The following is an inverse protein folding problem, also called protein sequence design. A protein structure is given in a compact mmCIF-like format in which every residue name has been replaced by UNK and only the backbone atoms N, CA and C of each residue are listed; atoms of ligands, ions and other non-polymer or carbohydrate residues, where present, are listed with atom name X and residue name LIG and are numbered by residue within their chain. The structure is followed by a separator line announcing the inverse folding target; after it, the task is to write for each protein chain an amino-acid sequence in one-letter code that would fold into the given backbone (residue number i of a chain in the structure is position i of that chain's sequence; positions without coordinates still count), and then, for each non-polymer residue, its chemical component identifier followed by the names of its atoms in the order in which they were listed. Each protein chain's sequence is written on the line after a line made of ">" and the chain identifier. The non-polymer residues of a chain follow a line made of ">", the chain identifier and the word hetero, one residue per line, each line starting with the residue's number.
data_IF_227472203836
#
_entry.id   IF_227472203836
#
_cell.length_a   1.000
_cell.length_b   1.000
_cell.length_c   1.000
_cell.angle_alpha   90.00
_cell.angle_beta   90.00
_cell.angle_gamma   90.00
#
_symmetry.space_group_name_H-M   'P 1'
#
loop_
_entity.id
_entity.type
_entity.pdbx_description
1 polymer ?
#
# COMPACT_ATOMS: atom_id res chain seq x y z
N UNK A 1 4.17 -16.94 1.34
CA UNK A 1 4.78 -15.65 1.82
C UNK A 1 4.69 -16.21 3.49
N UNK A 2 5.54 -16.10 4.39
CA UNK A 2 5.39 -16.54 5.42
C UNK A 2 4.27 -16.61 6.70
N UNK A 3 3.64 -15.26 6.16
CA UNK A 3 2.21 -14.99 7.15
C UNK A 3 1.34 -16.04 6.68
N UNK A 4 1.22 -16.25 5.20
CA UNK A 4 0.29 -17.48 4.84
C UNK A 4 0.62 -18.82 5.62
N UNK A 5 2.04 -18.91 5.93
CA UNK A 5 2.15 -19.63 5.95
C UNK A 5 1.71 -20.43 8.05
N UNK A 6 2.00 -19.15 8.90
CA UNK A 6 1.82 -18.92 9.92
C UNK A 6 0.10 -19.02 10.15
N UNK A 7 -0.71 -18.48 9.56
CA UNK A 7 -1.84 -18.38 9.32
C UNK A 7 -2.72 -19.71 9.32
N UNK A 8 -2.25 -20.70 8.31
CA UNK A 8 -2.19 -21.65 8.09
C UNK A 8 -1.95 -22.65 9.36
N UNK A 9 -1.05 -22.40 9.24
CA UNK A 9 -0.16 -23.66 10.93
C UNK A 9 -1.16 -23.36 12.55
N UNK A 10 -1.67 -22.08 12.30
CA UNK A 10 -2.35 -21.89 13.41
C UNK A 10 -3.86 -22.40 13.47
N UNK A 11 -4.36 -22.38 12.16
CA UNK A 11 -6.13 -22.86 11.45
C UNK A 11 -5.38 -24.19 11.99
N UNK A 12 -4.89 -24.97 11.48
CA UNK A 12 -4.68 -26.37 11.72
C UNK A 12 -4.51 -27.06 12.71
N UNK A 13 -3.79 -26.00 13.41
CA UNK A 13 -3.58 -26.64 15.43
C UNK A 13 -4.70 -26.40 15.72
N UNK A 14 -5.38 -25.54 15.80
CA UNK A 14 -7.43 -25.09 16.26
C UNK A 14 -7.99 -26.36 15.98
N UNK A 15 -7.93 -26.39 14.36
CA UNK A 15 -8.64 -27.92 14.15
C UNK A 15 -8.15 -29.16 15.05
N UNK A 16 -7.12 -29.50 15.19
CA UNK A 16 -6.93 -30.61 16.05
C UNK A 16 -7.09 -30.36 17.47
N UNK A 17 -7.03 -29.39 17.79
CA UNK A 17 -7.37 -28.96 19.17
C UNK A 17 -8.27 -28.71 19.65
N UNK A 18 -9.38 -28.42 18.77
CA UNK A 18 -10.54 -28.38 18.42
C UNK A 18 -10.94 -26.98 19.45
N UNK A 19 -10.35 -25.66 19.23
CA UNK A 19 -10.32 -24.60 19.66
C UNK A 19 -11.23 -23.66 18.54
N UNK A 20 -12.08 -22.68 18.78
CA UNK A 20 -12.03 -21.92 17.68
C UNK A 20 -12.01 -20.85 18.44
N UNK A 21 -11.42 -19.75 17.53
CA UNK A 21 -10.82 -18.25 17.53
C UNK A 21 -11.42 -17.36 16.34
N UNK A 22 -11.68 -16.34 16.19
CA UNK A 22 -11.85 -15.31 15.70
C UNK A 22 -10.79 -15.23 14.44
N UNK A 23 -10.93 -14.56 13.37
CA UNK A 23 -10.00 -14.25 12.32
C UNK A 23 -8.95 -12.93 13.13
N UNK A 24 -9.51 -12.25 14.12
CA UNK A 24 -8.62 -11.04 15.16
C UNK A 24 -8.26 -11.69 15.69
N UNK A 25 -8.49 -12.64 16.35
CA UNK A 25 -7.66 -13.38 17.64
C UNK A 25 -6.32 -14.20 16.90
N UNK A 26 -6.86 -14.96 15.77
CA UNK A 26 -6.06 -15.96 14.90
C UNK A 26 -4.79 -15.28 14.84
N UNK A 27 -5.16 -13.74 13.92
CA UNK A 27 -4.02 -12.85 13.57
C UNK A 27 -3.39 -12.00 14.87
N UNK A 28 -3.73 -11.98 15.78
CA UNK A 28 -3.24 -11.53 16.97
C UNK A 28 -2.18 -12.55 17.73
N UNK A 29 -2.64 -13.85 17.69
CA UNK A 29 -1.65 -14.59 17.47
C UNK A 29 -0.08 -14.76 17.11
N UNK A 30 -0.65 -14.98 15.57
CA UNK A 30 0.06 -14.79 14.56
C UNK A 30 1.40 -13.79 14.45
N UNK A 31 0.67 -12.79 15.18
CA UNK A 31 1.50 -11.28 14.60
C UNK A 31 2.84 -10.98 16.24
N UNK A 32 2.23 -11.83 17.04
CA UNK A 32 2.81 -11.69 18.72
C UNK A 32 4.15 -11.15 18.84
N UNK A 33 4.96 -10.78 17.71
CA UNK A 33 6.10 -9.45 17.62
C UNK A 33 6.09 -8.53 16.64
N UNK A 34 5.23 -9.30 15.56
CA UNK A 34 5.38 -8.76 13.99
C UNK A 34 4.20 -7.48 14.00
N UNK A 35 4.15 -6.97 12.81
CA UNK A 35 2.89 -6.55 12.56
C UNK A 35 1.94 -7.10 12.01
N UNK A 36 0.66 -6.34 12.67
CA UNK A 36 -0.89 -7.27 12.44
C UNK A 36 -1.23 -7.24 10.87
N UNK A 37 -0.90 -5.98 10.37
CA UNK A 37 -1.45 -5.96 8.96
C UNK A 37 -1.53 -7.26 7.98
N UNK A 38 -0.47 -7.67 8.07
CA UNK A 38 -0.25 -8.53 7.24
C UNK A 38 -1.16 -10.27 7.08
N UNK A 39 -1.25 -10.38 7.95
CA UNK A 39 -1.64 -11.06 8.77
C UNK A 39 -3.56 -11.28 8.90
N UNK A 40 -4.13 -10.00 9.02
CA UNK A 40 -5.03 -9.66 8.84
C UNK A 40 -5.03 -9.48 7.46
N UNK A 41 -4.68 -9.21 6.31
CA UNK A 41 -4.91 -9.20 4.63
C UNK A 41 -4.84 -11.03 4.29
N UNK A 42 -4.30 -11.78 4.73
CA UNK A 42 -4.52 -12.75 4.82
C UNK A 42 -5.44 -13.93 5.30
N UNK A 43 -5.68 -13.58 6.35
CA UNK A 43 -7.37 -14.21 6.81
C UNK A 43 -8.26 -13.43 6.21
N UNK A 44 -8.67 -12.06 6.45
CA UNK A 44 -9.56 -11.45 5.67
C UNK A 44 -9.48 -11.43 4.19
N UNK A 45 -8.73 -11.84 3.30
CA UNK A 45 -8.68 -12.03 2.20
C UNK A 45 -10.00 -12.82 1.47
N UNK A 46 -10.35 -12.18 0.66
CA UNK A 46 -11.64 -12.70 -0.15
C UNK A 46 -11.51 -12.46 -1.79
N UNK A 47 -11.78 -13.67 -2.21
CA UNK A 47 -11.74 -13.56 -3.96
C UNK A 47 -12.44 -12.62 -4.77
N UNK A 48 -12.20 -11.42 -4.95
CA UNK A 48 -12.94 -10.09 -6.10
C UNK A 48 -13.02 -9.21 -5.10
N UNK A 49 -11.95 -9.03 -3.83
CA UNK A 49 -12.27 -8.29 -2.70
C UNK A 49 -11.43 -7.98 -2.55
N UNK A 50 -11.01 -6.26 -2.36
CA UNK A 50 -9.72 -6.16 -1.58
C UNK A 50 -10.01 -5.33 -0.08
N UNK A 51 -9.67 -5.31 0.88
CA UNK A 51 -9.46 -5.43 2.67
C UNK A 51 -9.14 -4.40 2.52
N UNK A 52 -9.97 -3.69 3.40
CA UNK A 52 -9.75 -1.96 3.65
C UNK A 52 -9.53 -1.87 5.60
N UNK A 53 -8.12 -2.18 5.64
CA UNK A 53 -7.68 -2.06 7.29
C UNK A 53 -7.57 -0.29 7.40
N UNK A 54 -8.60 -0.33 8.91
CA UNK A 54 -8.41 1.05 9.42
C UNK A 54 -8.44 0.45 10.76
N UNK A 55 -8.62 1.38 11.72
CA UNK A 55 -8.85 1.11 13.36
C UNK A 55 -9.75 0.27 13.99
N UNK A 56 -10.71 0.20 12.99
CA UNK A 56 -11.80 -1.33 13.40
C UNK A 56 -11.60 -3.09 12.69
N UNK A 57 -12.65 -3.42 13.01
CA UNK A 57 -12.81 -4.81 11.84
C UNK A 57 -12.42 -4.37 10.32
N UNK A 58 -11.20 -5.36 9.90
CA UNK A 58 -11.47 -5.00 8.34
C UNK A 58 -12.47 -5.24 7.33
N UNK A 59 -12.65 -4.68 6.48
CA UNK A 59 -13.67 -4.33 5.92
C UNK A 59 -13.63 -5.13 4.24
N UNK A 60 -13.92 -5.77 3.82
CA UNK A 60 -14.18 -6.65 2.37
C UNK A 60 -14.80 -5.05 1.26
N UNK A 61 -14.40 -5.01 0.24
CA UNK A 61 -15.05 -3.83 -0.79
C UNK A 61 -15.05 -4.76 -2.06
N UNK A 62 -15.61 -4.41 -2.84
CA UNK A 62 -15.47 -4.96 -4.32
C UNK A 62 -14.31 -4.75 -4.97
N UNK A 63 -13.72 -5.34 -5.64
CA UNK A 63 -12.58 -5.15 -6.41
C UNK A 63 -13.03 -5.49 -7.46
N UNK A 64 -13.96 -4.63 -8.37
CA UNK A 64 -14.30 -5.36 -10.15
C UNK A 64 -13.19 -5.14 -10.97
N UNK A 65 -12.01 -5.54 -10.93
CA UNK A 65 -11.08 -5.91 -12.34
C UNK A 65 -11.38 -6.88 -13.30
N UNK A 66 -12.57 -7.12 -13.60
CA UNK A 66 -12.09 -7.83 -14.77
C UNK A 66 -11.21 -7.80 -15.82
N UNK A 67 -10.69 -8.54 -16.57
CA UNK A 67 -10.08 -7.95 -17.77
C UNK A 67 -8.52 -7.36 -17.24
N UNK A 68 -7.90 -7.52 -16.05
CA UNK A 68 -6.91 -6.87 -15.57
C UNK A 68 -6.22 -7.88 -14.53
N UNK A 69 -4.96 -7.71 -13.84
CA UNK A 69 -4.21 -8.38 -13.35
C UNK A 69 -2.98 -7.73 -12.80
N UNK A 70 -2.85 -8.28 -10.89
CA UNK A 70 -1.96 -7.35 -10.21
C UNK A 70 -0.82 -7.84 -10.97
N UNK A 71 0.48 -6.90 -11.22
CA UNK A 71 1.51 -7.01 -11.32
C UNK A 71 2.77 -6.56 -10.44
N UNK A 72 3.91 -7.45 -9.68
CA UNK A 72 4.56 -6.84 -9.34
C UNK A 72 6.21 -6.56 -9.97
N UNK A 73 6.70 -5.73 -9.60
CA UNK A 73 7.84 -5.92 -10.32
C UNK A 73 9.12 -5.37 -9.03
N UNK A 74 10.51 -6.02 -8.66
CA UNK A 74 10.66 -5.96 -7.63
C UNK A 74 12.76 -5.65 -8.05
N UNK A 75 12.53 -4.05 -6.93
CA UNK A 75 14.42 -4.12 -6.83
C UNK A 75 14.90 -4.50 -6.09
N UNK A 76 16.11 -4.05 -6.23
CA UNK A 76 17.12 -4.30 -4.80
C UNK A 76 17.34 -3.62 -3.98
N UNK A 77 16.79 -2.04 -4.34
CA UNK A 77 16.96 -0.72 -3.60
C UNK A 77 15.32 -1.05 -2.26
N UNK A 78 15.60 -1.14 -0.88
CA UNK A 78 14.05 -0.76 -0.50
C UNK A 78 14.01 0.37 -0.31
N UNK A 79 12.45 0.34 -0.31
CA UNK A 79 11.53 1.89 0.23
C UNK A 79 12.66 2.01 1.53
N UNK A 80 12.64 3.99 1.65
CA UNK A 80 13.44 4.36 2.93
C UNK A 80 12.21 4.33 3.87
N UNK A 81 12.21 3.76 5.30
CA UNK A 81 11.58 3.90 6.65
C UNK A 81 12.05 5.43 6.86
N UNK A 82 10.62 6.09 6.96
CA UNK A 82 10.50 7.41 7.65
C UNK A 82 10.05 7.30 9.04
N UNK A 83 9.72 6.15 9.84
CA UNK A 83 8.70 5.72 10.91
C UNK A 83 9.42 7.24 11.66
N UNK A 84 10.85 7.28 11.98
CA UNK A 84 11.41 8.25 12.95
C UNK A 84 10.93 9.93 12.89
N UNK A 85 11.04 10.15 11.36
CA UNK A 85 10.44 11.46 11.04
C UNK A 85 8.70 11.46 11.47
N UNK A 86 8.07 10.44 11.05
CA UNK A 86 6.38 10.55 11.27
C UNK A 86 6.35 10.38 12.83
N UNK A 87 7.30 9.29 13.82
CA UNK A 87 6.57 9.48 15.56
C UNK A 87 7.19 10.35 15.70
N UNK A 88 8.44 11.47 15.40
CA UNK A 88 8.43 12.82 16.15
C UNK A 88 7.52 13.82 15.35
N UNK A 89 6.65 13.88 13.78
CA UNK A 89 6.01 14.99 13.73
C UNK A 89 5.05 14.56 14.16
N UNK A 90 4.38 13.77 15.11
CA UNK A 90 3.05 13.04 15.29
C UNK A 90 3.16 13.59 16.64
N UNK A 91 4.17 13.47 17.21
CA UNK A 91 4.51 14.21 18.87
C UNK A 91 4.38 15.62 18.60
N UNK A 92 4.79 16.18 18.10
CA UNK A 92 4.76 17.96 17.89
C UNK A 92 3.46 18.26 17.75
N UNK A 93 2.39 17.32 16.64
CA UNK A 93 1.02 17.80 16.76
C UNK A 93 0.22 17.16 17.56
N UNK A 94 0.38 16.27 18.66
CA UNK A 94 -0.09 15.98 19.52
C UNK A 94 -0.01 16.90 20.92
N UNK A 95 1.47 17.56 20.99
CA UNK A 95 1.28 18.60 21.85
C UNK A 95 0.71 19.96 21.56
N UNK A 96 0.50 20.03 20.77
CA UNK A 96 -0.58 21.32 19.59
C UNK A 96 -1.77 20.92 20.07
N UNK A 97 -2.31 19.10 19.49
CA UNK A 97 -3.84 18.98 19.34
C UNK A 97 -3.51 17.22 20.01
N UNK A 98 -4.14 17.95 21.26
CA UNK A 98 -4.11 16.26 22.01
C UNK A 98 -5.20 15.78 21.84
N UNK A 99 -6.27 15.77 21.05
CA UNK A 99 -7.30 14.52 20.22
C UNK A 99 -6.71 14.39 19.12
N UNK A 100 -5.47 14.64 18.34
CA UNK A 100 -5.56 13.76 17.73
C UNK A 100 -4.04 12.57 18.03
N UNK A 101 -4.79 11.41 17.86
CA UNK A 101 -4.38 10.42 18.40
C UNK A 101 -3.67 9.30 17.27
N UNK A 102 -3.72 9.43 15.76
CA UNK A 102 -3.44 8.94 14.87
C UNK A 102 -3.46 9.94 13.51
N UNK A 103 -2.58 9.33 12.69
CA UNK A 103 -2.72 9.44 11.46
C UNK A 103 -4.02 10.07 10.20
N UNK A 104 -4.74 9.04 10.45
CA UNK A 104 -6.65 9.30 10.81
C UNK A 104 -7.05 10.77 11.03
N UNK A 105 -6.86 11.19 11.64
CA UNK A 105 -7.26 12.18 12.34
C UNK A 105 -6.86 13.46 11.62
N UNK A 106 -5.78 13.35 11.21
CA UNK A 106 -5.08 14.96 10.55
C UNK A 106 -5.69 15.42 9.08
N UNK A 107 -6.49 16.28 9.70
CA UNK A 107 -6.59 17.43 8.62
C UNK A 107 -5.76 18.22 7.76
N UNK A 108 -5.86 19.20 6.45
CA UNK A 108 -5.21 19.66 5.81
C UNK A 108 -5.02 20.82 7.14
N UNK A 109 -5.83 21.26 8.15
CA UNK A 109 -6.20 22.63 8.90
C UNK A 109 -5.00 22.63 9.84
N UNK A 110 -5.24 21.53 10.42
CA UNK A 110 -4.12 20.72 12.04
C UNK A 110 -2.79 20.53 11.10
N UNK A 111 -2.56 20.18 9.95
CA UNK A 111 -1.09 20.69 8.99
C UNK A 111 -0.53 21.62 8.95
N UNK A 112 -1.29 23.01 8.12
CA UNK A 112 -1.10 23.97 8.08
C UNK A 112 -0.44 24.59 9.36
N UNK A 113 -1.46 24.43 9.93
CA UNK A 113 -1.02 25.39 11.62
C UNK A 113 0.35 24.87 12.08
N UNK A 114 0.24 23.22 12.44
CA UNK A 114 1.41 22.29 12.85
C UNK A 114 2.72 22.53 12.11
N UNK A 115 2.68 22.68 10.81
CA UNK A 115 3.85 22.91 9.85
C UNK A 115 5.26 24.02 10.31
N UNK A 116 4.88 24.99 10.82
CA UNK A 116 5.45 25.97 11.24
C UNK A 116 6.72 25.43 12.81
N UNK A 117 5.73 24.43 13.55
CA UNK A 117 6.38 23.83 14.85
C UNK A 117 7.26 22.74 14.68
N UNK A 118 7.19 22.34 12.81
CA UNK A 118 8.62 21.35 12.54
C UNK A 118 9.96 21.64 12.19
N UNK A 119 10.72 21.47 13.03
CA UNK A 119 11.87 21.89 12.75
C UNK A 119 12.93 20.93 11.79
N UNK A 120 12.12 20.00 11.32
CA UNK A 120 12.20 19.05 10.02
C UNK A 120 11.80 19.57 9.10
N UNK A 121 11.74 20.31 7.97
CA UNK A 121 10.99 20.20 6.55
C UNK A 121 10.40 18.61 5.78
N UNK A 122 10.88 17.91 6.20
CA UNK A 122 10.82 16.77 5.64
C UNK A 122 9.61 15.70 6.53
N UNK A 123 9.79 15.95 7.71
CA UNK A 123 8.82 15.72 8.87
C UNK A 123 7.37 16.31 8.06
N UNK A 124 7.91 17.47 7.73
CA UNK A 124 6.18 17.95 7.20
C UNK A 124 5.57 17.34 5.99
N UNK A 125 6.57 16.97 4.77
CA UNK A 125 6.47 16.71 3.65
C UNK A 125 5.82 15.10 4.20
N UNK A 126 6.02 14.30 4.91
CA UNK A 126 5.66 13.22 5.09
C UNK A 126 4.11 13.34 5.86
N UNK A 127 4.10 13.84 6.87
CA UNK A 127 2.80 14.25 7.22
C UNK A 127 2.18 14.89 5.88
N UNK A 128 2.31 15.44 5.50
CA UNK A 128 1.28 16.07 3.82
C UNK A 128 0.99 15.19 3.15
N UNK A 129 1.87 14.07 2.76
CA UNK A 129 1.51 13.09 1.88
C UNK A 129 0.75 11.94 2.54
N UNK A 130 0.60 11.28 4.26
CA UNK A 130 -0.06 10.74 5.02
C UNK A 130 -1.24 10.92 5.22
N UNK A 131 -1.64 12.92 4.77
CA UNK A 131 -3.05 13.12 5.39
C UNK A 131 -3.71 12.95 3.93
N UNK A 132 -2.77 13.33 2.81
CA UNK A 132 -3.59 13.07 1.11
C UNK A 132 -3.98 11.57 1.45
N UNK A 133 -3.18 10.64 1.82
CA UNK A 133 -3.49 9.31 1.73
C UNK A 133 -5.10 8.90 1.96
N UNK A 134 -5.61 9.53 3.63
CA UNK A 134 -6.78 9.88 4.32
C UNK A 134 -7.71 9.97 3.51
N UNK A 135 -7.80 10.86 2.70
CA UNK A 135 -8.45 11.09 1.47
C UNK A 135 -8.98 10.35 0.49
N UNK A 136 -7.78 10.37 -0.45
CA UNK A 136 -7.87 9.12 -0.93
C UNK A 136 -8.26 7.81 -0.52
N UNK A 137 -8.54 7.02 0.72
CA UNK A 137 -8.65 6.24 0.47
C UNK A 137 -9.73 6.47 1.36
N UNK A 138 -10.89 7.18 1.15
CA UNK A 138 -12.22 7.71 1.68
C UNK A 138 -12.83 7.63 0.22
N UNK A 139 -11.93 8.54 -0.65
CA UNK A 139 -12.39 8.40 -2.23
C UNK A 139 -12.68 7.38 -2.56
N UNK A 140 -11.62 6.35 -2.86
CA UNK A 140 -11.34 4.62 -3.15
C UNK A 140 -12.70 3.86 -2.55
N UNK A 141 -12.55 3.84 -1.51
CA UNK A 141 -13.71 3.15 -0.72
C UNK A 141 -14.99 3.45 -1.26
N UNK A 142 -15.09 4.89 -1.47
CA UNK A 142 -16.64 5.50 -1.89
C UNK A 142 -16.93 4.49 -3.64
N UNK A 143 -15.98 4.40 -3.95
CA UNK A 143 -15.62 4.34 -5.67
C UNK A 143 -15.96 2.85 -5.48
N UNK A 144 -15.21 2.07 -5.00
CA UNK A 144 -15.25 0.90 -5.33
C UNK A 144 -17.03 0.17 -4.72
N UNK A 145 -17.59 0.74 -3.83
CA UNK A 145 -18.53 0.73 -3.33
C UNK A 145 -19.89 0.74 -4.40
N UNK A 146 -19.33 1.72 -6.16
CA UNK A 146 -20.41 1.65 -7.08
C UNK A 146 -19.35 1.54 -8.25
N UNK A 147 -18.33 0.51 -7.86
CA UNK A 147 -17.82 -0.23 -9.17
C UNK A 147 -16.94 0.80 -10.21
N UNK A 148 -16.57 1.84 -9.07
CA UNK A 148 -16.03 2.59 -9.97
C UNK A 148 -14.60 2.50 -10.39
N UNK A 149 -14.20 2.04 -11.05
CA UNK A 149 -12.48 1.08 -11.34
C UNK A 149 -11.41 2.58 -11.38
N UNK A 150 -12.39 3.40 -12.43
CA UNK A 150 -11.84 4.85 -13.25
C UNK A 150 -11.43 5.66 -12.01
N UNK A 151 -12.33 5.86 -11.01
CA UNK A 151 -11.66 6.50 -9.29
C UNK A 151 -10.58 5.78 -8.78
N UNK A 152 -10.36 4.36 -8.65
CA UNK A 152 -9.17 3.64 -8.26
C UNK A 152 -8.17 4.07 -9.29
N UNK A 153 -7.97 3.63 -10.28
CA UNK A 153 -6.98 3.71 -10.91
C UNK A 153 -6.61 5.47 -10.65
N UNK A 154 -6.97 6.13 -11.09
CA UNK A 154 -6.75 7.75 -10.80
C UNK A 154 -6.15 7.70 -9.55
N UNK A 155 -6.70 7.43 -8.21
CA UNK A 155 -6.64 8.06 -6.76
C UNK A 155 -4.73 6.58 -6.34
N UNK A 156 -4.74 5.72 -6.95
CA UNK A 156 -3.72 4.77 -7.08
C UNK A 156 -2.12 5.41 -7.70
N UNK A 157 -2.58 6.24 -9.02
CA UNK A 157 -1.62 7.03 -9.83
C UNK A 157 -1.56 8.56 -9.12
N UNK A 158 -2.39 9.21 -8.50
CA UNK A 158 -2.51 10.08 -7.47
C UNK A 158 -1.32 10.13 -6.38
N UNK A 159 -1.88 8.70 -5.64
CA UNK A 159 -0.57 7.98 -4.48
C UNK A 159 0.60 8.32 -4.84
N UNK A 160 0.97 7.60 -5.94
CA UNK A 160 2.19 7.77 -6.64
C UNK A 160 3.04 8.81 -6.85
N UNK A 161 2.49 10.05 -7.70
CA UNK A 161 2.57 11.42 -7.43
C UNK A 161 3.09 12.29 -6.31
N UNK A 162 2.31 11.73 -5.29
CA UNK A 162 2.12 12.34 -4.03
C UNK A 162 3.50 11.75 -3.11
N UNK A 163 4.09 10.34 -3.78
CA UNK A 163 4.90 9.95 -2.85
C UNK A 163 6.68 10.60 -3.67
N UNK A 164 6.38 10.25 -4.96
CA UNK A 164 7.65 11.30 -5.94
C UNK A 164 7.82 12.49 -4.83
N UNK A 165 6.94 13.54 -4.87
CA UNK A 165 6.66 14.52 -4.55
C UNK A 165 7.38 15.02 -2.95
N UNK A 166 6.67 14.08 -2.17
CA UNK A 166 6.53 14.23 -0.43
C UNK A 166 7.54 13.09 0.40
N UNK A 167 7.75 11.83 -0.38
CA UNK A 167 8.06 10.69 0.40
C UNK A 167 9.35 10.59 -0.54
N UNK A 168 10.20 9.90 0.28
CA UNK A 168 12.01 10.11 0.09
C UNK A 168 12.32 9.14 -0.89
N UNK A 169 11.52 8.48 -2.04
CA UNK A 169 11.87 7.43 -2.48
C UNK A 169 13.10 7.44 -3.38
N UNK A 170 13.70 6.41 -3.25
CA UNK A 170 15.09 6.05 -4.19
C UNK A 170 14.70 5.99 -5.73
N UNK A 171 16.18 5.47 -6.15
CA UNK A 171 15.89 6.16 -8.14
C UNK A 171 15.46 4.80 -8.19
N UNK A 172 15.40 3.53 -8.03
CA UNK A 172 14.77 2.57 -8.77
C UNK A 172 13.84 2.42 -8.24
N UNK A 173 12.97 2.42 -7.42
CA UNK A 173 11.87 2.96 -6.96
C UNK A 173 10.96 4.16 -8.68
N UNK A 174 11.61 5.34 -8.00
CA UNK A 174 11.06 6.14 -9.24
C UNK A 174 11.21 5.70 -10.44
N UNK A 175 12.22 5.05 -11.21
CA UNK A 175 12.21 4.50 -12.30
C UNK A 175 11.24 3.08 -12.61
N UNK A 176 11.11 2.67 -12.01
CA UNK A 176 10.02 1.59 -11.71
C UNK A 176 8.76 1.95 -12.03
N UNK A 177 8.11 3.07 -10.77
CA UNK A 177 6.77 3.57 -11.36
C UNK A 177 6.71 4.33 -12.26
N UNK A 178 7.88 5.13 -12.79
CA UNK A 178 7.39 5.89 -13.94
C UNK A 178 7.44 4.91 -15.30
N UNK A 179 8.42 4.20 -15.53
CA UNK A 179 8.29 3.06 -16.85
C UNK A 179 7.30 2.37 -16.65
N UNK A 180 6.57 1.97 -15.32
CA UNK A 180 5.67 1.55 -15.49
C UNK A 180 4.48 2.26 -15.91
N UNK A 181 4.04 3.07 -15.58
CA UNK A 181 3.15 4.12 -15.72
C UNK A 181 2.99 5.03 -17.18
N UNK A 182 4.01 4.71 -17.81
CA UNK A 182 4.12 5.53 -19.25
C UNK A 182 4.12 4.13 -19.89
N UNK A 183 3.73 2.71 -19.69
CA UNK A 183 3.64 1.58 -20.31
C UNK A 183 2.18 1.67 -21.05
N UNK A 184 1.90 1.29 -21.90
CA UNK A 184 0.77 0.78 -22.33
C UNK A 184 0.06 -0.43 -22.03
N UNK A 185 -1.13 -0.66 -21.58
CA UNK A 185 -1.84 -1.51 -21.05
C UNK A 185 -1.88 -1.41 -18.77
N UNK A 186 -1.03 -0.56 -18.71
CA UNK A 186 -1.06 -0.25 -17.51
C UNK A 186 -1.45 1.06 -16.89
N UNK A 187 -2.40 0.32 -15.99
CA UNK A 187 -3.96 1.47 -15.60
C UNK A 187 -3.22 2.26 -14.46
N UNK A 188 -3.10 1.66 -13.59
CA UNK A 188 -2.36 1.90 -12.43
C UNK A 188 -0.98 1.44 -11.83
N UNK A 189 0.20 2.22 -11.14
CA UNK A 189 0.80 1.72 -10.40
C UNK A 189 1.89 2.38 -9.18
N UNK A 190 1.93 2.23 -8.30
CA UNK A 190 2.18 2.53 -6.90
C UNK A 190 3.31 1.66 -6.49
N UNK A 191 4.66 2.81 -5.85
CA UNK A 191 5.88 1.94 -5.10
C UNK A 191 5.20 1.34 -3.81
N UNK A 192 6.00 0.05 -3.47
CA UNK A 192 5.88 -0.44 -2.33
C UNK A 192 6.95 -0.87 -1.66
N UNK A 193 6.98 -1.43 -0.60
CA UNK A 193 8.68 -1.83 -0.12
C UNK A 193 9.80 -2.36 -0.88
N UNK A 194 9.43 -3.13 -1.78
CA UNK A 194 10.73 -3.63 -2.91
C UNK A 194 10.85 -3.33 -4.55
N UNK A 195 9.89 -2.12 -5.06
CA UNK A 195 9.43 -2.21 -6.16
C UNK A 195 7.85 -1.37 -6.09
N UNK A 196 7.79 -1.98 -6.91
CA UNK A 196 6.22 -1.68 -7.67
C UNK A 196 5.10 -2.50 -7.31
N UNK A 197 3.70 -2.34 -7.29
CA UNK A 197 2.44 -3.11 -8.10
C UNK A 197 2.24 -2.25 -8.72
N UNK A 198 1.18 -2.95 -9.49
CA UNK A 198 0.48 -1.74 -10.82
C UNK A 198 -0.51 -3.05 -11.61
N UNK A 199 -1.47 -2.77 -11.45
CA UNK A 199 -2.69 -2.91 -12.53
C UNK A 199 -2.91 -3.01 -13.85
N UNK A 200 -2.21 -4.34 -14.39
CA UNK A 200 -2.57 -3.93 -15.66
C UNK A 200 -3.57 -5.10 -16.64
N UNK A 201 -4.02 -4.44 -18.35
CA UNK A 201 -4.58 -5.14 -18.64
C UNK A 201 -4.55 -6.25 -19.22
N UNK A 202 -5.13 -7.31 -18.97
CA UNK A 202 -4.94 -8.54 -18.78
C UNK A 202 -3.79 -9.83 -19.93
N UNK A 203 -4.65 -8.96 -21.37
CA UNK A 203 -3.53 -9.10 -23.02
C UNK A 203 -2.61 -8.66 -23.02
N UNK A 204 -2.09 -7.41 -22.43
CA UNK A 204 -0.71 -6.74 -22.15
C UNK A 204 0.09 -7.31 -20.94
N UNK A 205 -0.09 -7.85 -20.24
CA UNK A 205 1.05 -8.50 -19.22
C UNK A 205 2.41 -9.00 -19.60
N UNK A 206 2.35 -9.48 -20.41
CA UNK A 206 3.64 -10.11 -20.99
C UNK A 206 4.21 -8.73 -21.88
N UNK A 207 4.02 -7.76 -22.68
CA UNK A 207 4.04 -6.71 -23.00
C UNK A 207 4.82 -5.46 -22.21
N UNK A 208 3.95 -5.47 -20.94
CA UNK A 208 4.19 -4.58 -20.11
C UNK A 208 5.58 -5.28 -19.17
N UNK A 209 5.49 -6.33 -19.08
CA UNK A 209 6.54 -6.99 -18.36
C UNK A 209 8.05 -6.57 -19.39
N UNK A 210 7.65 -7.00 -20.81
CA UNK A 210 8.94 -6.74 -21.43
C UNK A 210 9.64 -5.52 -21.69
N UNK A 211 8.55 -4.42 -21.60
CA UNK A 211 8.98 -2.98 -21.73
C UNK A 211 9.93 -2.40 -20.20
N UNK A 212 9.29 -2.67 -18.97
CA UNK A 212 9.22 -2.67 -18.29
C UNK A 212 10.75 -2.77 -17.89
N UNK A 213 10.77 -4.46 -18.24
CA UNK A 213 12.40 -5.14 -17.72
C UNK A 213 12.93 -4.61 -18.83
N UNK A 214 12.70 -4.03 -20.29
CA UNK A 214 13.97 -3.67 -20.78
C UNK A 214 14.68 -2.48 -20.92
N UNK A 215 13.72 -1.81 -20.11
CA UNK A 215 13.96 -0.15 -19.96
C UNK A 215 14.45 0.11 -18.72
N UNK A 216 14.49 -0.62 -17.77
CA UNK A 216 15.17 -0.70 -16.20
C UNK A 216 16.46 -1.41 -16.70
N UNK A 217 16.58 -2.82 -17.17
CA UNK A 217 17.64 -3.32 -17.58
C UNK A 217 19.07 -2.39 -18.11
N UNK A 218 18.53 -1.57 -19.28
CA UNK A 218 19.44 -0.36 -19.96
C UNK A 218 19.43 1.22 -18.81
N UNK A 219 18.73 1.07 -18.08
CA UNK A 219 18.88 2.47 -17.22
C UNK A 219 19.58 2.01 -15.82
N UNK A 220 19.41 1.06 -15.17
CA UNK A 220 19.91 0.53 -13.62
C UNK A 220 21.07 -0.43 -13.89
N UNK A 221 21.01 -1.13 -14.96
CA UNK A 221 22.10 -2.10 -14.87
C UNK A 221 21.70 -3.65 -14.65
N UNK A 222 20.20 -3.90 -14.47
CA UNK A 222 20.13 -5.14 -13.78
C UNK A 222 18.74 -5.45 -14.35
N UNK A 223 17.95 -6.49 -14.19
CA UNK A 223 16.76 -7.33 -14.58
C UNK A 223 15.62 -7.08 -13.39
N UNK A 224 14.69 -6.56 -13.07
CA UNK A 224 13.51 -6.59 -11.60
C UNK A 224 13.20 -7.89 -11.75
N UNK A 225 12.59 -8.39 -10.53
CA UNK A 225 11.92 -9.41 -10.74
C UNK A 225 10.66 -9.79 -10.71
N UNK A 226 9.67 -10.52 -11.34
CA UNK A 226 8.18 -9.51 -11.63
C UNK A 226 7.23 -11.05 -11.26
N UNK A 227 6.12 -10.78 -10.49
CA UNK A 227 5.26 -11.42 -10.03
C UNK A 227 3.89 -10.89 -10.67
N UNK A 228 2.95 -12.37 -11.35
CA UNK A 228 1.55 -11.47 -11.60
C UNK A 228 0.35 -12.36 -10.84
N UNK A 229 -0.62 -11.76 -10.50
CA UNK A 229 -1.44 -12.35 -9.51
C UNK A 229 -2.85 -12.02 -10.28
N UNK A 230 -3.95 -13.13 -10.13
CA UNK A 230 -5.00 -13.25 -10.80
C UNK A 230 -5.74 -12.01 -9.74
N UNK A 231 -6.82 -11.48 -10.35
CA UNK A 231 -7.20 -10.71 -9.19
C UNK A 231 -8.64 -11.08 -9.19
N UNK A 232 -9.25 -12.69 -9.38
CA UNK A 232 -10.38 -13.58 -8.62
C UNK A 232 -10.33 -14.94 -8.84
#
# INVERSE_FOLDING_TARGET
>A
SKHAFSAALIKSLMQVSDIELTHLETAAICALSDDLTPYLAVLFSKKGYCTLMNSGEPKNLPLPLSGYKILTAHCTEPLSNHSKHIKYAMSEIRRLYPHVNSISDLTPEILSTAKSSFKNSKAAKYMYHLSTENTRINTVSAALKRCDIKTLFREINNSEQSMERFWDIGTEHKFLANTARNTDGIAAARCQDKGIWAIVEADKVDYSINMIKSDFENTIGYKPTFCVCDTF
#
